data_IF_882471026037
#
_entry.id   IF_882471026037
#
_cell.length_a   1.000
_cell.length_b   1.000
_cell.length_c   1.000
_cell.angle_alpha   90.00
_cell.angle_beta   90.00
_cell.angle_gamma   90.00
#
_symmetry.space_group_name_H-M   'P 1'
#
loop_
_entity.id
_entity.type
_entity.pdbx_description
1 polymer ?
#
# COMPACT_ATOMS: atom_id res chain seq x y z
N UNK A 1 -6.42 16.73 11.18
CA UNK A 1 -5.77 16.05 10.12
C UNK A 1 -5.07 14.89 10.92
N UNK A 2 -5.51 13.43 10.54
CA UNK A 2 -5.10 12.23 10.44
C UNK A 2 -4.46 12.51 9.72
N UNK A 3 -3.12 11.17 9.91
CA UNK A 3 -1.80 10.99 9.56
C UNK A 3 -2.71 10.29 8.19
N UNK A 4 -2.03 9.99 7.21
CA UNK A 4 -2.75 9.50 5.92
C UNK A 4 -2.04 7.92 5.75
N UNK A 5 -0.81 7.16 6.86
CA UNK A 5 -0.41 6.45 6.88
C UNK A 5 -1.70 5.56 7.52
N UNK A 6 -2.27 6.22 8.66
CA UNK A 6 -2.80 5.60 9.99
C UNK A 6 -4.51 5.09 9.43
N UNK A 7 -4.71 6.20 8.43
CA UNK A 7 -5.62 6.33 7.42
C UNK A 7 -5.88 4.75 6.63
N UNK A 8 -4.91 5.10 5.57
CA UNK A 8 -5.02 3.70 4.92
C UNK A 8 -4.59 2.43 5.58
N UNK A 9 -3.99 2.18 6.62
CA UNK A 9 -3.37 0.95 7.81
C UNK A 9 -5.06 0.70 8.50
N UNK A 10 -5.96 1.42 8.56
CA UNK A 10 -7.05 1.42 9.01
C UNK A 10 -8.04 1.10 8.08
N UNK A 11 -7.67 1.44 6.68
CA UNK A 11 -9.10 0.63 5.80
C UNK A 11 -8.33 -0.74 5.16
N UNK A 12 -7.40 -0.93 5.18
CA UNK A 12 -7.29 -2.38 5.01
C UNK A 12 -7.15 -3.16 6.29
N UNK A 13 -6.42 -2.66 7.41
CA UNK A 13 -7.58 -3.91 8.52
C UNK A 13 -9.01 -4.03 8.47
N UNK A 14 -9.95 -3.18 7.59
CA UNK A 14 -11.04 -3.26 7.69
C UNK A 14 -11.47 -3.62 6.59
N UNK A 15 -10.74 -4.22 5.67
CA UNK A 15 -11.11 -4.66 4.18
C UNK A 15 -11.53 -3.67 3.49
N UNK A 16 -11.76 -2.63 3.59
CA UNK A 16 -12.41 -1.43 2.23
C UNK A 16 -12.22 -1.66 1.71
N UNK A 17 -13.13 -1.45 0.30
CA UNK A 17 -12.94 -1.30 -0.97
C UNK A 17 -11.53 -0.60 -1.60
N UNK A 18 -10.99 -0.93 -2.73
CA UNK A 18 -9.60 -0.33 -2.89
C UNK A 18 -10.07 1.13 -3.87
N UNK A 19 -11.45 1.28 -4.32
CA UNK A 19 -12.03 2.15 -4.83
C UNK A 19 -12.12 3.34 -3.72
N UNK A 20 -12.43 2.87 -2.47
CA UNK A 20 -12.30 3.97 -1.25
C UNK A 20 -11.29 4.71 -1.04
N UNK A 21 -9.76 3.79 -1.78
CA UNK A 21 -8.31 4.51 -0.82
C UNK A 21 -7.58 4.84 -1.97
N UNK A 22 -7.71 4.72 -3.34
CA UNK A 22 -7.54 5.09 -4.07
C UNK A 22 -7.63 6.17 -5.15
N UNK A 23 -7.19 6.68 -5.63
CA UNK A 23 -7.22 8.19 -6.09
C UNK A 23 -8.27 7.56 -7.10
N UNK A 24 -9.44 8.22 -7.06
CA UNK A 24 -10.63 8.57 -8.06
C UNK A 24 -10.34 8.30 -9.61
N UNK A 25 -9.14 9.32 -9.91
CA UNK A 25 -8.63 9.56 -11.24
C UNK A 25 -8.11 7.84 -11.62
N UNK A 26 -7.45 7.13 -11.11
CA UNK A 26 -7.28 5.93 -11.21
C UNK A 26 -8.18 4.39 -11.37
N UNK A 27 -9.44 5.21 -11.16
CA UNK A 27 -10.80 3.97 -10.91
C UNK A 27 -11.08 3.26 -11.93
N UNK A 28 -10.83 3.86 -13.05
CA UNK A 28 -11.03 2.82 -14.66
C UNK A 28 -9.80 2.21 -14.92
N UNK A 29 -8.96 2.41 -14.33
CA UNK A 29 -7.26 1.26 -14.89
C UNK A 29 -7.59 -0.09 -13.99
N UNK A 30 -8.64 -0.60 -14.23
CA UNK A 30 -9.13 -1.90 -13.77
C UNK A 30 -7.84 -3.37 -14.10
N UNK A 31 -7.29 -2.87 -15.04
CA UNK A 31 -6.45 -4.23 -15.58
C UNK A 31 -4.61 -3.78 -13.95
N UNK A 32 -4.81 -2.33 -13.68
CA UNK A 32 -4.13 -2.35 -12.51
C UNK A 32 -3.67 -2.74 -11.50
N UNK A 33 -5.45 -3.18 -10.88
CA UNK A 33 -6.27 -3.15 -9.39
C UNK A 33 -4.94 -4.59 -8.37
N UNK A 34 -3.96 -5.39 -9.19
CA UNK A 34 -3.36 -6.29 -8.61
C UNK A 34 -1.78 -5.65 -7.98
N UNK A 35 -1.23 -5.17 -9.19
CA UNK A 35 -0.13 -4.53 -8.74
C UNK A 35 -0.09 -2.99 -8.18
N UNK A 36 -1.73 -2.41 -8.08
CA UNK A 36 -1.90 -1.12 -7.01
C UNK A 36 -1.81 -2.18 -5.90
N UNK A 37 -2.16 -3.07 -5.28
CA UNK A 37 -2.45 -3.79 -3.62
C UNK A 37 -1.17 -4.01 -3.75
N UNK A 38 -0.30 -4.83 -4.51
CA UNK A 38 1.33 -5.28 -4.21
C UNK A 38 2.06 -4.00 -4.00
N UNK A 39 2.00 -2.65 -4.41
CA UNK A 39 2.20 -1.43 -3.85
C UNK A 39 2.37 -0.82 -2.58
N UNK A 40 0.79 -1.51 -2.22
CA UNK A 40 0.24 -0.93 -0.83
C UNK A 40 0.92 -1.58 -0.09
N UNK A 41 0.98 -3.09 -0.06
CA UNK A 41 1.55 -3.77 0.58
C UNK A 41 2.95 -3.55 1.24
N UNK A 42 3.77 -3.24 0.05
CA UNK A 42 5.26 -3.21 0.42
C UNK A 42 5.19 -1.17 1.19
N UNK A 43 4.47 -0.76 0.58
CA UNK A 43 4.34 0.50 1.25
C UNK A 43 3.96 0.21 2.81
N UNK A 44 2.37 0.01 3.38
CA UNK A 44 2.48 -0.31 4.87
C UNK A 44 3.38 -1.29 5.58
N UNK A 45 4.38 -2.20 4.87
CA UNK A 45 5.63 -2.86 5.27
C UNK A 45 6.56 -1.34 5.44
N UNK A 46 6.67 -0.23 4.40
CA UNK A 46 7.76 0.29 4.98
C UNK A 46 7.66 1.66 5.87
N UNK A 47 6.38 1.57 5.97
CA UNK A 47 5.71 2.27 7.20
C UNK A 47 5.46 1.94 8.73
N UNK A 48 5.92 1.02 9.12
CA UNK A 48 5.58 -0.04 10.50
C UNK A 48 6.45 0.78 11.15
N UNK A 49 5.22 0.78 12.48
CA UNK A 49 5.85 1.33 13.40
C UNK A 49 7.08 1.07 14.34
N UNK A 50 6.90 -0.26 14.26
CA UNK A 50 8.53 -1.00 14.81
C UNK A 50 9.67 -0.88 13.34
N UNK A 51 10.36 -0.47 13.45
CA UNK A 51 11.54 -0.19 12.65
C UNK A 51 12.20 -1.61 11.99
N UNK A 52 12.07 -2.68 13.02
CA UNK A 52 12.72 -4.03 12.84
C UNK A 52 11.82 -4.99 12.04
N UNK A 53 10.58 -4.20 11.43
CA UNK A 53 9.86 -4.92 11.42
C UNK A 53 9.35 -4.31 9.37
N UNK A 54 10.19 -3.47 9.56
CA UNK A 54 10.20 -2.69 8.01
C UNK A 54 11.35 -3.48 7.24
N UNK A 55 10.88 -3.80 6.03
CA UNK A 55 12.08 -4.07 5.30
C UNK A 55 13.28 -3.71 5.24
N UNK A 56 14.31 -4.16 4.09
CA UNK A 56 15.25 -3.39 4.18
C UNK A 56 14.92 -2.75 2.48
N UNK A 57 15.58 -1.76 2.22
CA UNK A 57 15.37 -1.25 0.56
C UNK A 57 15.45 -1.64 -0.09
N UNK A 58 16.68 -2.69 -0.37
CA UNK A 58 17.24 -4.21 -1.50
C UNK A 58 15.55 -4.81 -1.69
N UNK A 59 14.84 -5.22 -0.31
CA UNK A 59 13.78 -6.14 -0.72
C UNK A 59 12.50 -4.99 -1.47
N UNK A 60 12.71 -3.75 -0.82
CA UNK A 60 11.60 -2.84 -1.08
C UNK A 60 11.96 -3.13 -2.63
N UNK A 61 13.13 -2.35 -3.42
CA UNK A 61 13.41 -2.59 -4.65
C UNK A 61 13.19 -4.22 -5.43
N UNK A 62 13.63 -4.98 -4.51
CA UNK A 62 13.41 -6.26 -5.48
C UNK A 62 11.48 -6.75 -5.48
N UNK A 63 11.38 -6.06 -4.71
CA UNK A 63 9.47 -5.98 -4.45
C UNK A 63 8.84 -5.16 -5.76
N UNK A 64 9.23 -3.96 -5.99
CA UNK A 64 8.54 -3.82 -6.71
C UNK A 64 8.87 -3.85 -8.05
N UNK A 65 10.34 -4.54 -8.20
CA UNK A 65 10.81 -4.42 -9.62
C UNK A 65 9.95 -6.00 -10.12
N UNK A 66 9.08 -6.54 -9.36
CA UNK A 66 8.63 -8.19 -9.48
C UNK A 66 7.06 -7.73 -9.96
N UNK A 67 6.39 -5.69 -9.39
CA UNK A 67 5.55 -5.70 -9.69
C UNK A 67 4.77 -4.76 -11.05
#
# INVERSE_FOLDING_TARGET
GGDLEAWVRGAFREERPLSEVVDPALLHEVHAKREVLAVFHVALGCTEADPELRPRMRAVAESLDRV
#
